data_IF_034613523876
#
_entry.id   IF_034613523876
#
_cell.length_a   1.000
_cell.length_b   1.000
_cell.length_c   1.000
_cell.angle_alpha   90.00
_cell.angle_beta   90.00
_cell.angle_gamma   90.00
#
_symmetry.space_group_name_H-M   'P 1'
#
loop_
_entity.id
_entity.type
_entity.pdbx_description
1 polymer ?
#
# COMPACT_ATOMS: atom_id res chain seq x y z
N UNK A 1 26.01 24.57 -30.20
CA UNK A 1 24.68 25.41 -30.28
C UNK A 1 23.49 25.24 -30.98
N UNK A 2 23.73 24.94 -32.01
CA UNK A 2 22.50 24.06 -32.87
C UNK A 2 21.55 23.59 -32.76
N UNK A 3 22.47 22.36 -32.46
CA UNK A 3 22.04 20.84 -31.90
C UNK A 3 21.15 21.26 -31.08
N UNK A 4 22.10 22.10 -29.65
CA UNK A 4 21.12 21.62 -28.62
C UNK A 4 19.91 22.69 -28.55
N UNK A 5 19.66 23.90 -29.12
CA UNK A 5 19.07 24.62 -29.37
C UNK A 5 17.72 23.91 -30.24
N UNK A 6 17.94 22.84 -31.27
CA UNK A 6 16.94 21.83 -32.30
C UNK A 6 16.60 20.94 -31.29
N UNK A 7 17.17 20.37 -30.29
CA UNK A 7 16.69 19.27 -29.61
C UNK A 7 15.84 19.90 -27.84
N UNK A 8 16.50 20.91 -27.67
CA UNK A 8 15.47 21.34 -26.46
C UNK A 8 14.14 22.05 -27.21
N UNK A 9 14.48 22.22 -28.42
CA UNK A 9 12.84 22.98 -29.57
C UNK A 9 12.01 21.62 -29.42
N UNK A 10 12.08 20.67 -29.53
CA UNK A 10 11.90 19.50 -30.27
C UNK A 10 11.22 18.88 -29.12
N UNK A 11 11.53 19.07 -27.87
CA UNK A 11 11.48 18.47 -26.80
C UNK A 11 10.60 19.06 -26.08
N UNK A 12 10.69 21.02 -25.90
CA UNK A 12 9.44 21.46 -25.43
C UNK A 12 8.48 21.68 -26.43
N UNK A 13 8.21 21.73 -27.91
CA UNK A 13 7.16 21.50 -28.87
C UNK A 13 6.34 20.06 -28.59
N UNK A 14 7.12 19.10 -27.89
CA UNK A 14 5.96 17.77 -27.48
C UNK A 14 5.76 18.34 -26.47
N UNK A 15 6.30 18.27 -25.10
CA UNK A 15 5.79 18.87 -24.35
C UNK A 15 4.50 19.88 -24.26
N UNK A 16 4.54 21.18 -24.93
CA UNK A 16 3.72 21.77 -25.42
C UNK A 16 2.53 21.46 -26.51
N UNK A 17 2.63 20.22 -27.38
CA UNK A 17 1.61 19.61 -28.00
C UNK A 17 0.62 18.30 -26.55
N UNK A 18 1.51 17.83 -25.38
CA UNK A 18 0.70 17.18 -24.46
C UNK A 18 0.07 18.21 -23.47
N UNK A 19 0.78 19.18 -23.03
CA UNK A 19 -0.24 20.28 -22.33
C UNK A 19 -1.66 20.68 -22.94
N UNK A 20 -1.16 20.97 -24.36
CA UNK A 20 -2.64 21.43 -25.68
C UNK A 20 -4.09 19.90 -25.25
N UNK A 21 -3.06 18.97 -25.89
CA UNK A 21 -4.12 18.00 -25.84
C UNK A 21 -4.31 17.69 -24.66
N UNK A 22 -3.69 17.99 -23.16
CA UNK A 22 -4.32 17.41 -21.84
C UNK A 22 -5.67 18.67 -21.58
N UNK A 23 -5.01 19.72 -22.22
CA UNK A 23 -6.29 20.79 -21.64
C UNK A 23 -7.38 21.39 -22.56
N UNK A 24 -7.32 20.47 -24.19
CA UNK A 24 -8.26 20.85 -24.95
C UNK A 24 -9.03 19.43 -24.63
N UNK A 25 -8.94 18.31 -24.11
CA UNK A 25 -9.53 16.87 -23.61
C UNK A 25 -9.26 16.71 -22.19
N UNK A 26 -10.81 17.69 -21.35
CA UNK A 26 -10.83 17.16 -19.90
C UNK A 26 -11.45 16.13 -19.58
N UNK A 27 -11.53 14.72 -20.23
CA UNK A 27 -11.60 13.58 -20.21
C UNK A 27 -10.29 12.89 -19.32
N UNK A 28 -10.33 12.14 -18.79
CA UNK A 28 -9.12 11.20 -18.16
C UNK A 28 -7.85 10.54 -19.03
N UNK A 29 -7.28 10.54 -19.33
CA UNK A 29 -6.29 9.59 -20.14
C UNK A 29 -6.99 8.46 -20.03
N UNK A 30 -7.36 8.02 -19.36
CA UNK A 30 -8.01 6.62 -18.89
C UNK A 30 -8.98 5.83 -19.91
N UNK A 31 -10.13 7.19 -20.01
CA UNK A 31 -11.12 7.17 -21.34
C UNK A 31 -10.86 6.83 -22.85
N UNK A 32 -9.30 7.18 -22.97
CA UNK A 32 -9.20 7.03 -24.47
C UNK A 32 -8.50 5.28 -24.42
N UNK A 33 -8.02 4.84 -23.69
CA UNK A 33 -7.62 3.38 -23.72
C UNK A 33 -8.80 2.72 -23.46
N UNK A 34 -9.79 2.48 -23.02
CA UNK A 34 -10.96 1.98 -22.43
C UNK A 34 -10.86 1.22 -21.28
N UNK A 35 -9.76 1.54 -20.17
CA UNK A 35 -9.36 1.05 -19.24
C UNK A 35 -10.58 1.24 -18.16
N UNK A 36 -11.72 -0.11 -18.73
CA UNK A 36 -12.33 -1.00 -17.67
C UNK A 36 -11.57 -1.58 -16.83
N UNK A 37 -11.38 -1.21 -15.04
CA UNK A 37 -11.20 -1.27 -14.08
C UNK A 37 -11.60 -3.17 -14.91
N UNK A 38 -10.64 -4.12 -14.39
CA UNK A 38 -10.88 -5.43 -14.90
C UNK A 38 -11.91 -6.65 -13.80
N UNK A 39 -12.49 -5.68 -12.69
CA UNK A 39 -13.30 -6.07 -11.68
C UNK A 39 -14.39 -5.18 -11.38
N UNK A 40 -15.78 -6.17 -11.59
CA UNK A 40 -16.74 -5.18 -10.96
C UNK A 40 -16.84 -5.29 -9.16
N UNK A 41 -17.04 -4.67 -8.53
CA UNK A 41 -16.85 -3.75 -7.20
C UNK A 41 -17.60 -4.61 -6.42
N UNK A 42 -18.99 -4.99 -6.71
CA UNK A 42 -19.55 -6.26 -6.42
C UNK A 42 -19.37 -7.41 -6.22
N UNK A 43 -18.51 -7.90 -7.82
CA UNK A 43 -18.30 -9.11 -7.64
C UNK A 43 -17.16 -9.35 -6.56
N UNK A 44 -16.02 -8.15 -6.64
CA UNK A 44 -14.82 -7.93 -5.63
C UNK A 44 -15.20 -8.32 -4.17
N UNK A 45 -16.01 -7.94 -3.67
CA UNK A 45 -16.33 -7.35 -1.76
C UNK A 45 -17.17 -8.82 -1.98
N UNK A 46 -17.76 -9.67 -3.00
CA UNK A 46 -18.80 -11.12 -2.42
C UNK A 46 -17.32 -11.83 -2.14
N UNK A 47 -16.03 -12.08 -2.98
CA UNK A 47 -15.44 -12.89 -3.28
C UNK A 47 -14.38 -12.32 -1.90
N UNK A 48 -14.23 -11.30 -1.51
CA UNK A 48 -13.70 -10.77 -0.26
C UNK A 48 -14.17 -11.48 1.06
N UNK A 49 -15.54 -11.66 1.47
CA UNK A 49 -16.17 -12.07 2.36
C UNK A 49 -16.52 -13.59 2.08
N UNK A 50 -16.48 -14.03 0.94
CA UNK A 50 -16.19 -15.52 1.11
C UNK A 50 -14.83 -15.98 1.76
N UNK A 51 -13.37 -15.65 1.09
CA UNK A 51 -12.60 -15.90 1.95
C UNK A 51 -11.98 -15.53 3.08
N UNK A 52 -12.68 -14.52 3.71
CA UNK A 52 -13.10 -14.36 5.40
C UNK A 52 -13.66 -15.36 5.97
N UNK A 53 -14.95 -16.22 5.34
CA UNK A 53 -15.57 -17.16 5.60
C UNK A 53 -14.96 -18.44 5.71
N UNK A 54 -13.74 -18.62 4.96
CA UNK A 54 -13.15 -19.80 4.29
C UNK A 54 -11.87 -19.52 5.85
N UNK A 55 -11.01 -18.52 5.83
CA UNK A 55 -10.44 -18.42 7.25
C UNK A 55 -10.65 -18.77 8.26
N UNK A 56 -11.67 -18.47 8.50
CA UNK A 56 -12.53 -18.56 9.93
C UNK A 56 -12.83 -20.27 9.86
N UNK A 57 -13.62 -20.51 8.82
CA UNK A 57 -13.73 -22.09 9.29
C UNK A 57 -12.68 -22.78 9.27
N UNK A 58 -11.21 -22.58 8.71
CA UNK A 58 -10.34 -23.44 8.80
C UNK A 58 -9.37 -23.02 10.55
N UNK A 59 -9.62 -21.85 11.36
CA UNK A 59 -9.22 -21.50 12.34
C UNK A 59 -10.20 -22.29 13.50
N UNK A 60 -11.60 -22.16 12.99
CA UNK A 60 -12.35 -23.08 13.80
C UNK A 60 -12.24 -24.78 13.42
N UNK A 61 -11.48 -25.47 12.46
CA UNK A 61 -10.96 -26.65 12.38
C UNK A 61 -9.76 -26.67 13.30
N UNK A 62 -8.94 -26.13 13.33
CA UNK A 62 -7.65 -26.34 14.27
C UNK A 62 -7.95 -25.97 15.87
N UNK A 63 -9.05 -24.99 16.27
CA UNK A 63 -9.58 -24.42 17.44
C UNK A 63 -10.41 -26.17 17.86
N UNK A 64 -11.54 -26.45 17.28
CA UNK A 64 -12.25 -27.65 17.45
C UNK A 64 -10.98 -28.53 18.05
N UNK A 65 -10.36 -29.08 16.91
CA UNK A 65 -9.18 -30.43 17.27
C UNK A 65 -8.39 -29.95 18.41
N UNK A 66 -8.79 -28.99 19.21
CA UNK A 66 -7.60 -28.48 20.41
C UNK A 66 -8.71 -28.33 22.21
N UNK A 67 -10.22 -28.41 21.66
CA UNK A 67 -11.14 -27.88 22.12
C UNK A 67 -11.36 -26.79 23.02
N UNK A 68 -10.78 -25.65 21.25
CA UNK A 68 -11.49 -23.88 21.88
C UNK A 68 -12.24 -23.68 21.50
N UNK A 69 -12.85 -22.73 22.36
CA UNK A 69 -14.49 -22.29 21.58
C UNK A 69 -14.12 -21.68 19.94
N UNK A 70 -15.25 -21.67 19.08
CA UNK A 70 -15.03 -21.14 18.21
C UNK A 70 -15.27 -20.22 18.13
N UNK A 71 -14.22 -19.60 16.89
CA UNK A 71 -14.09 -17.91 16.35
C UNK A 71 -15.43 -17.41 15.74
N UNK A 72 -16.42 -16.23 16.03
CA UNK A 72 -17.50 -16.08 15.00
C UNK A 72 -17.04 -14.71 14.15
N UNK A 73 -17.55 -14.15 12.94
CA UNK A 73 -16.79 -13.31 11.93
C UNK A 73 -16.75 -12.09 13.29
N UNK A 74 -17.82 -11.63 13.98
CA UNK A 74 -17.79 -10.63 14.98
C UNK A 74 -16.58 -10.75 16.17
N UNK A 75 -15.85 -12.00 16.81
CA UNK A 75 -14.61 -12.09 16.98
C UNK A 75 -13.75 -11.82 16.54
N UNK A 76 -13.63 -12.35 14.74
CA UNK A 76 -12.63 -11.77 13.88
C UNK A 76 -12.67 -9.93 13.78
N UNK A 77 -13.51 -9.41 12.98
CA UNK A 77 -13.43 -8.04 13.43
C UNK A 77 -13.13 -7.46 14.87
N UNK A 78 -13.32 -7.69 16.02
CA UNK A 78 -12.90 -7.10 17.52
C UNK A 78 -11.48 -7.00 17.30
N UNK A 79 -10.75 -8.26 17.04
CA UNK A 79 -9.48 -8.86 16.76
C UNK A 79 -9.10 -7.85 16.01
N UNK A 80 -9.26 -7.76 14.37
CA UNK A 80 -8.69 -7.07 14.10
C UNK A 80 -8.83 -5.44 14.30
N UNK A 81 -9.95 -4.92 14.77
CA UNK A 81 -9.81 -3.75 15.27
C UNK A 81 -8.81 -2.96 16.93
N UNK A 82 -8.78 -4.46 17.20
CA UNK A 82 -7.48 -4.44 18.52
C UNK A 82 -6.08 -4.49 17.99
N UNK A 83 -5.58 -5.23 16.75
CA UNK A 83 -4.84 -5.35 15.98
C UNK A 83 -4.23 -4.03 15.42
N UNK A 84 -5.19 -3.06 14.79
CA UNK A 84 -5.04 -1.99 14.25
C UNK A 84 -4.39 -1.14 15.30
N UNK A 85 -5.58 -0.80 16.71
CA UNK A 85 -5.17 0.18 17.29
C UNK A 85 -3.61 -0.18 18.32
N UNK A 86 -2.94 -1.17 17.98
CA UNK A 86 -1.91 -1.96 18.46
C UNK A 86 -0.60 -1.23 17.47
N UNK A 87 -0.83 -1.49 16.05
CA UNK A 87 -0.23 -0.56 15.26
C UNK A 87 -0.23 0.57 15.27
N UNK A 88 -1.22 0.95 15.18
CA UNK A 88 -1.43 2.32 15.64
C UNK A 88 0.16 3.05 16.59
N UNK A 89 -0.82 2.27 17.61
CA UNK A 89 0.28 3.11 18.84
C UNK A 89 1.56 2.33 18.03
N UNK A 90 1.77 1.23 17.64
CA UNK A 90 2.70 0.32 17.21
C UNK A 90 3.98 1.35 16.32
N UNK A 91 2.94 2.55 15.59
CA UNK A 91 4.34 2.88 14.19
C UNK A 91 4.51 4.20 15.41
N UNK A 92 6.24 3.97 15.58
CA UNK A 92 7.39 4.80 16.14
C UNK A 92 7.03 5.91 15.46
N UNK A 93 6.59 6.60 16.02
CA UNK A 93 6.76 8.35 15.49
C UNK A 93 8.66 8.58 15.00
N UNK A 94 8.21 9.00 13.56
CA UNK A 94 9.66 9.13 13.12
C UNK A 94 11.09 9.73 13.71
N UNK A 95 10.33 10.37 14.85
CA UNK A 95 11.35 11.07 15.56
C UNK A 95 11.91 10.18 17.01
N UNK A 96 11.26 8.83 17.13
CA UNK A 96 11.70 7.87 17.71
C UNK A 96 12.42 6.81 17.14
N UNK A 97 12.47 6.58 15.99
CA UNK A 97 13.44 5.86 15.13
C UNK A 97 14.76 6.64 14.89
N UNK A 98 14.80 7.37 14.73
CA UNK A 98 15.66 8.21 14.60
C UNK A 98 16.62 8.73 15.84
N UNK A 99 16.02 8.45 17.01
CA UNK A 99 16.37 8.41 18.47
C UNK A 99 17.10 7.23 18.26
N UNK A 100 16.32 6.21 18.09
CA UNK A 100 17.05 4.69 18.67
C UNK A 100 18.46 4.34 17.47
N UNK A 101 17.98 4.82 16.43
CA UNK A 101 19.20 4.70 15.01
C UNK A 101 20.65 5.68 15.93
N UNK A 102 20.44 6.88 16.40
CA UNK A 102 21.33 7.57 17.13
C UNK A 102 21.75 6.90 18.51
N UNK A 103 21.14 6.42 19.10
CA UNK A 103 21.54 5.30 20.32
C UNK A 103 22.75 4.32 19.79
N UNK A 104 22.17 3.71 19.18
CA UNK A 104 22.56 2.38 17.94
C UNK A 104 23.83 2.72 17.72
N UNK A 105 24.11 3.82 16.96
CA UNK A 105 25.51 4.45 16.39
C UNK A 105 26.31 4.62 17.77
N UNK A 106 25.41 5.36 18.53
CA UNK A 106 26.61 5.95 20.06
C UNK A 106 27.25 4.56 20.66
N UNK A 107 26.31 3.54 20.87
CA UNK A 107 26.31 2.26 21.80
C UNK A 107 27.28 1.62 20.79
N UNK A 108 27.45 1.62 19.10
CA UNK A 108 28.11 0.76 18.44
C UNK A 108 29.78 0.49 18.97
N UNK A 109 30.52 -0.65 19.59
CA UNK A 109 31.66 -0.55 20.27
C UNK A 109 32.60 0.03 18.99
N UNK A 110 33.70 1.08 19.17
CA UNK A 110 34.72 1.00 18.16
C UNK A 110 35.70 -0.15 17.72
N UNK A 111 34.60 -0.82 16.78
CA UNK A 111 35.80 -1.83 15.73
C UNK A 111 36.81 -1.31 14.84
N UNK A 112 37.49 -0.74 15.83
CA UNK A 112 38.90 0.47 15.12
C UNK A 112 39.93 0.76 16.21
N UNK A 113 41.26 0.07 15.84
CA UNK A 113 41.82 -0.41 15.25
C UNK A 113 43.02 -1.55 15.82
N UNK A 114 43.51 -2.36 15.05
CA UNK A 114 44.71 -2.94 15.56
C UNK A 114 45.72 -3.15 14.83
#
# INVERSE_FOLDING_TARGET
MEYVLITLGMVGFIVAVLVLLARAYPGSGADLVDWRLTRDHETEFKLEQDDVAQMIAAQNEYRRRRGAPELTTADAERMGREDQRVRERGVMDEGSLDRLDRRLRDDAPDEGEG
#
